data_IF_869002520753
#
_entry.id   IF_869002520753
#
_cell.length_a   1.000
_cell.length_b   1.000
_cell.length_c   1.000
_cell.angle_alpha   90.00
_cell.angle_beta   90.00
_cell.angle_gamma   90.00
#
_symmetry.space_group_name_H-M   'P 1'
#
loop_
_entity.id
_entity.type
_entity.pdbx_description
1 polymer ?
#
# COMPACT_ATOMS: atom_id res chain seq x y z
N UNK A 1 -7.46 61.52 -54.86
CA UNK A 1 -7.37 61.38 -53.31
C UNK A 1 -6.31 60.21 -52.94
N UNK A 2 -5.39 60.36 -52.48
CA UNK A 2 -4.87 59.26 -52.34
C UNK A 2 -4.84 58.96 -50.71
N UNK A 3 -5.40 57.80 -50.20
CA UNK A 3 -5.48 57.56 -48.78
C UNK A 3 -4.14 57.25 -48.08
N UNK A 4 -3.46 57.77 -47.36
CA UNK A 4 -2.50 58.08 -46.37
C UNK A 4 -2.97 56.63 -45.54
N UNK A 5 -2.38 55.64 -45.81
CA UNK A 5 -2.41 54.71 -44.69
C UNK A 5 -1.13 54.86 -43.77
N UNK A 6 -2.26 55.63 -42.62
CA UNK A 6 -1.36 55.75 -41.47
C UNK A 6 -0.71 54.33 -40.18
N UNK A 7 0.34 54.55 -39.74
CA UNK A 7 1.44 53.63 -39.16
C UNK A 7 0.82 53.18 -37.74
N UNK A 8 -0.59 54.09 -37.64
CA UNK A 8 -1.33 53.44 -36.04
C UNK A 8 -2.12 52.37 -35.96
N UNK A 9 -2.63 51.61 -37.54
CA UNK A 9 -2.99 50.48 -37.71
C UNK A 9 -2.07 49.17 -37.23
N UNK A 10 -0.96 49.42 -37.93
CA UNK A 10 -0.14 48.40 -37.48
C UNK A 10 0.70 48.04 -35.96
N UNK A 11 0.97 49.42 -35.16
CA UNK A 11 0.83 49.28 -33.81
C UNK A 11 -0.19 48.75 -33.02
N UNK A 12 -1.77 48.78 -33.25
CA UNK A 12 -2.93 48.05 -33.01
C UNK A 12 -2.77 46.55 -32.87
N UNK A 13 -2.44 46.41 -33.77
CA UNK A 13 -2.19 44.91 -34.46
C UNK A 13 -1.32 44.34 -33.53
N UNK A 14 -0.27 44.77 -33.25
CA UNK A 14 1.17 44.23 -32.62
C UNK A 14 1.21 44.60 -30.92
N UNK A 15 0.20 45.45 -30.71
CA UNK A 15 -0.38 45.18 -29.00
C UNK A 15 -1.81 44.18 -29.12
N UNK A 16 -2.76 43.88 -29.86
CA UNK A 16 -3.25 43.03 -29.77
C UNK A 16 -2.54 41.25 -29.57
N UNK A 17 -1.66 41.39 -30.68
CA UNK A 17 -1.01 39.28 -30.57
C UNK A 17 -0.10 39.69 -29.58
N UNK A 18 0.65 40.23 -29.14
CA UNK A 18 1.08 40.41 -27.79
C UNK A 18 0.35 39.90 -26.82
N UNK A 19 -0.36 40.91 -26.41
CA UNK A 19 -1.60 40.47 -25.58
C UNK A 19 -2.39 39.14 -25.90
N UNK A 20 -2.42 38.35 -26.75
CA UNK A 20 -3.44 37.13 -27.23
C UNK A 20 -2.21 36.09 -26.62
N UNK A 21 -0.86 36.48 -26.89
CA UNK A 21 0.10 35.31 -26.57
C UNK A 21 0.55 35.27 -25.51
N UNK A 22 0.42 36.52 -24.47
CA UNK A 22 0.25 36.53 -23.28
C UNK A 22 -0.65 35.72 -22.21
N UNK A 23 -2.02 36.20 -22.74
CA UNK A 23 -3.49 35.72 -22.22
C UNK A 23 -2.93 33.56 -22.48
N UNK A 24 -2.08 33.20 -23.75
CA UNK A 24 -2.00 32.08 -23.99
C UNK A 24 -1.15 31.16 -22.79
N UNK A 25 -0.07 31.99 -22.78
CA UNK A 25 1.20 31.54 -22.04
C UNK A 25 0.55 31.45 -20.33
N UNK A 26 -0.24 32.43 -20.12
CA UNK A 26 -0.82 32.28 -18.63
C UNK A 26 -1.28 31.11 -18.70
N UNK A 27 -2.47 30.98 -19.74
CA UNK A 27 -3.40 29.70 -19.33
C UNK A 27 -2.64 28.25 -19.23
N UNK A 28 -1.32 28.18 -20.13
CA UNK A 28 -0.73 27.21 -19.67
C UNK A 28 0.41 27.00 -18.76
N UNK A 29 0.46 27.91 -18.16
CA UNK A 29 1.68 28.04 -17.08
C UNK A 29 0.31 28.09 -16.10
N UNK A 30 -1.29 28.32 -15.99
CA UNK A 30 -1.93 28.14 -15.08
C UNK A 30 -2.14 25.97 -15.35
N UNK A 31 -2.51 25.75 -16.32
CA UNK A 31 -2.83 24.38 -16.93
C UNK A 31 -1.61 23.36 -15.93
N UNK A 32 -0.02 24.24 -16.03
CA UNK A 32 0.79 23.20 -15.87
C UNK A 32 1.37 22.87 -14.26
N UNK A 33 0.72 24.53 -13.58
CA UNK A 33 0.36 24.38 -12.06
C UNK A 33 -0.76 23.53 -11.39
N UNK A 34 -1.39 23.94 -11.83
CA UNK A 34 -2.98 22.85 -11.42
C UNK A 34 -2.34 21.56 -11.34
N UNK A 35 -2.01 21.54 -12.52
CA UNK A 35 -1.42 19.87 -13.12
C UNK A 35 -0.17 19.34 -11.73
N UNK A 36 0.44 20.03 -11.73
CA UNK A 36 1.71 20.09 -10.29
C UNK A 36 0.69 19.85 -9.28
N UNK A 37 -0.28 20.85 -8.70
CA UNK A 37 -0.68 20.43 -7.47
C UNK A 37 -1.58 19.75 -7.47
N UNK A 38 -2.45 19.45 -8.09
CA UNK A 38 -3.35 17.94 -8.30
C UNK A 38 -2.04 16.68 -8.11
N UNK A 39 -1.29 16.59 -8.59
CA UNK A 39 -0.38 15.12 -8.98
C UNK A 39 0.28 15.39 -6.79
N UNK A 40 0.51 16.43 -6.86
CA UNK A 40 1.63 16.79 -5.63
C UNK A 40 0.10 16.01 -4.07
N UNK A 41 -0.78 16.69 -4.53
CA UNK A 41 -2.02 16.33 -3.50
C UNK A 41 -2.56 14.99 -3.48
N UNK A 42 -2.80 14.00 -4.85
CA UNK A 42 -2.72 12.36 -4.81
C UNK A 42 -1.28 11.83 -4.16
N UNK A 43 -0.20 12.23 -4.37
CA UNK A 43 0.85 11.54 -3.99
C UNK A 43 0.60 11.51 -2.48
N UNK A 44 0.36 12.80 -1.74
CA UNK A 44 0.24 13.37 -0.28
C UNK A 44 -0.33 12.19 0.14
N UNK A 45 -2.03 12.30 -0.56
CA UNK A 45 -3.22 11.88 0.27
C UNK A 45 -3.56 10.40 -0.10
N UNK A 46 -3.16 9.70 -1.18
CA UNK A 46 -3.49 8.72 -2.06
C UNK A 46 -2.73 7.88 -1.81
N UNK A 47 -1.22 7.77 -1.99
CA UNK A 47 -0.19 6.89 -1.56
C UNK A 47 0.93 7.22 -0.84
N UNK A 48 1.65 6.17 0.38
CA UNK A 48 2.69 6.55 1.04
C UNK A 48 3.57 5.31 0.57
N UNK A 49 4.83 5.73 0.14
CA UNK A 49 5.96 5.39 0.51
C UNK A 49 6.58 4.40 1.08
N UNK A 50 6.49 3.55 1.80
CA UNK A 50 7.33 2.43 2.68
C UNK A 50 8.12 1.48 2.59
N UNK A 51 9.19 1.14 3.29
CA UNK A 51 10.17 -0.19 2.58
C UNK A 51 9.66 -1.27 4.12
N UNK A 52 9.80 -2.28 3.02
CA UNK A 52 9.44 -3.72 3.81
C UNK A 52 10.87 -4.00 4.56
N UNK A 53 10.76 -4.38 5.83
CA UNK A 53 12.19 -4.99 6.52
C UNK A 53 11.54 -6.27 7.06
N UNK A 54 12.69 -7.37 6.48
CA UNK A 54 12.38 -8.81 7.18
C UNK A 54 11.71 -9.11 6.08
N UNK A 55 11.65 -10.57 6.46
CA UNK A 55 11.72 -11.94 5.68
C UNK A 55 9.78 -12.38 6.03
N UNK A 56 9.25 -11.67 6.67
CA UNK A 56 7.90 -12.30 6.84
C UNK A 56 7.05 -12.49 6.59
N UNK A 57 6.73 -11.80 4.70
CA UNK A 57 5.72 -11.64 3.94
C UNK A 57 6.54 -12.54 2.35
N UNK A 58 7.48 -12.89 3.00
CA UNK A 58 8.11 -14.07 1.60
C UNK A 58 7.69 -14.45 1.20
N UNK A 59 6.79 -15.76 -0.11
CA UNK A 59 7.36 -14.68 -1.60
C UNK A 59 7.14 -13.50 -1.50
N UNK A 60 5.65 -12.95 -1.32
CA UNK A 60 5.22 -12.11 -1.54
C UNK A 60 5.83 -10.70 -1.80
N UNK A 61 6.16 -10.67 -0.16
CA UNK A 61 6.96 -9.03 -0.32
C UNK A 61 8.47 -9.12 0.37
N UNK A 62 9.21 -9.11 -0.35
CA UNK A 62 10.44 -8.97 0.23
C UNK A 62 11.70 -8.38 0.68
N UNK A 63 12.62 -8.35 1.56
CA UNK A 63 13.38 -7.46 2.54
C UNK A 63 13.65 -6.35 1.48
N UNK A 64 13.90 -5.17 1.91
CA UNK A 64 14.15 -4.10 0.63
C UNK A 64 13.23 -3.61 -0.18
N UNK A 65 11.61 -4.38 -0.31
CA UNK A 65 10.97 -4.14 -1.36
C UNK A 65 10.47 -2.41 -0.60
N UNK A 66 10.35 -1.45 -1.66
CA UNK A 66 9.46 -0.12 -1.40
C UNK A 66 8.36 -0.37 -2.29
N UNK A 67 6.71 -0.25 -1.28
CA UNK A 67 5.50 -0.11 -1.79
C UNK A 67 4.78 1.00 -1.45
N UNK A 68 4.02 1.31 -2.27
CA UNK A 68 3.25 2.00 -2.25
C UNK A 68 1.75 1.56 -1.41
N UNK A 69 1.67 2.71 -0.20
CA UNK A 69 0.72 1.64 1.13
C UNK A 69 -0.63 2.83 0.94
N UNK A 70 -1.92 2.56 0.96
CA UNK A 70 -3.06 4.11 0.96
C UNK A 70 -4.02 3.62 2.21
N UNK A 71 -4.36 4.46 2.89
CA UNK A 71 -5.34 4.44 3.78
C UNK A 71 -6.39 5.10 3.32
N UNK A 72 -6.66 5.98 1.94
CA UNK A 72 -7.94 6.99 1.98
C UNK A 72 -9.18 5.86 1.80
N UNK A 73 -10.30 6.44 2.92
CA UNK A 73 -11.19 5.35 2.91
C UNK A 73 -11.11 4.07 3.24
N UNK A 74 -10.16 3.37 3.71
CA UNK A 74 -9.74 2.05 3.85
C UNK A 74 -10.71 1.09 5.36
N UNK A 75 -10.52 0.24 4.79
CA UNK A 75 -11.53 -0.58 5.59
C UNK A 75 -10.86 -2.14 5.53
N UNK A 76 -10.32 -2.73 6.08
CA UNK A 76 -9.47 -4.06 6.18
C UNK A 76 -10.50 -4.77 5.91
N UNK A 77 -10.09 -5.59 4.79
CA UNK A 77 -10.67 -7.22 4.19
C UNK A 77 -9.63 -8.36 4.22
N UNK A 78 -10.67 -9.64 4.01
CA UNK A 78 -9.78 -11.00 4.48
C UNK A 78 -8.69 -10.85 2.94
N UNK A 79 -7.57 -11.46 2.95
CA UNK A 79 -6.61 -10.98 2.10
C UNK A 79 -5.72 -9.87 1.78
N UNK A 80 -6.36 -8.93 2.32
CA UNK A 80 -5.15 -7.24 2.06
C UNK A 80 -4.09 -7.55 3.09
N UNK A 81 -2.84 -7.07 1.90
CA UNK A 81 -1.62 -6.87 3.36
C UNK A 81 -1.90 -5.38 3.41
N UNK A 82 -1.46 -5.24 5.13
CA UNK A 82 -1.62 -4.35 5.81
C UNK A 82 -0.59 -3.72 6.47
N UNK A 83 0.02 -2.52 6.46
CA UNK A 83 0.83 -1.94 7.37
C UNK A 83 0.12 -1.45 8.63
N UNK A 84 1.19 -1.94 9.82
CA UNK A 84 0.27 -1.38 10.84
C UNK A 84 1.56 -1.29 11.99
N UNK A 85 1.28 -0.64 13.33
CA UNK A 85 2.19 -0.48 14.60
C UNK A 85 1.68 -1.47 15.66
N UNK A 86 2.57 -2.43 16.41
CA UNK A 86 2.28 -2.95 17.19
C UNK A 86 2.73 -1.97 18.68
N UNK A 87 1.69 -1.86 19.57
CA UNK A 87 1.72 -1.52 20.65
C UNK A 87 2.90 -1.96 21.98
N UNK A 88 3.62 -2.94 21.53
CA UNK A 88 4.24 -4.03 21.83
C UNK A 88 5.90 -3.24 22.23
N UNK A 89 6.23 -2.78 22.91
CA UNK A 89 7.49 -1.69 22.81
C UNK A 89 8.99 -3.15 21.86
N UNK A 90 8.28 -4.19 21.69
CA UNK A 90 10.01 -5.36 20.86
C UNK A 90 9.59 -4.88 19.76
N UNK A 91 8.34 -3.94 18.82
CA UNK A 91 8.41 -4.02 17.56
C UNK A 91 9.00 -1.99 17.24
N UNK A 92 10.18 -1.74 17.09
CA UNK A 92 10.68 -0.54 16.78
C UNK A 92 9.90 -0.25 15.35
N UNK A 93 9.20 -0.87 14.73
CA UNK A 93 9.25 -0.32 12.85
C UNK A 93 7.37 -0.97 12.70
N UNK A 94 7.07 -0.45 11.83
CA UNK A 94 5.60 -1.13 11.47
C UNK A 94 5.65 -1.82 10.70
N UNK A 95 4.75 -3.07 10.89
CA UNK A 95 5.33 -4.91 11.08
C UNK A 95 4.36 -4.92 9.45
N UNK A 96 4.10 -5.39 8.15
CA UNK A 96 3.99 -5.86 7.57
C UNK A 96 2.73 -7.26 7.46
N UNK A 97 1.97 -7.54 7.24
CA UNK A 97 1.05 -9.12 7.28
C UNK A 97 -0.06 -8.79 7.06
N UNK A 98 -0.54 -10.03 5.93
CA UNK A 98 -1.77 -10.19 5.38
C UNK A 98 -2.98 -10.22 6.75
N UNK A 99 -3.76 -9.85 5.94
CA UNK A 99 -5.34 -9.60 7.11
C UNK A 99 -5.91 -11.21 6.67
N UNK A 100 -5.89 -12.18 7.40
CA UNK A 100 -6.56 -13.55 7.40
C UNK A 100 -7.69 -13.16 8.03
N UNK A 101 -8.48 -12.91 8.92
CA UNK A 101 -9.81 -12.31 8.99
C UNK A 101 -10.34 -11.35 9.65
N UNK A 102 -11.51 -10.62 9.98
CA UNK A 102 -12.13 -9.57 10.13
C UNK A 102 -13.28 -9.88 11.10
N UNK A 103 -13.66 -8.44 11.59
CA UNK A 103 -14.39 -8.58 12.89
C UNK A 103 -15.42 -9.41 13.04
N UNK A 104 -16.56 -10.50 14.16
CA UNK A 104 -17.08 -11.52 13.72
C UNK A 104 -16.84 -12.92 13.31
N UNK A 105 -15.94 -12.85 12.42
CA UNK A 105 -14.70 -14.49 11.87
C UNK A 105 -14.29 -15.11 12.79
N UNK A 106 -14.69 -16.34 12.94
CA UNK A 106 -13.69 -17.15 13.68
C UNK A 106 -12.54 -17.97 12.72
N UNK A 107 -10.99 -18.25 13.36
CA UNK A 107 -9.68 -18.11 12.88
C UNK A 107 -9.75 -19.54 13.34
N UNK A 108 -9.81 -20.84 12.76
CA UNK A 108 -8.92 -21.78 13.34
C UNK A 108 -7.78 -22.41 12.31
N UNK A 109 -7.00 -22.76 13.42
CA UNK A 109 -5.72 -23.55 12.50
C UNK A 109 -5.34 -24.73 13.04
N UNK A 110 -5.38 -25.50 12.22
CA UNK A 110 -4.58 -27.34 12.49
C UNK A 110 -3.22 -27.78 11.97
N UNK A 111 -2.61 -27.42 12.69
CA UNK A 111 -0.92 -27.32 12.25
C UNK A 111 -0.57 -28.65 12.09
N UNK A 112 -1.43 -29.89 12.18
CA UNK A 112 -0.90 -31.49 11.71
C UNK A 112 -1.14 -31.57 9.96
N UNK A 113 -1.64 -30.69 9.12
CA UNK A 113 -1.86 -30.55 8.17
C UNK A 113 -1.86 -29.24 7.38
N UNK A 114 -1.60 -28.09 8.58
CA UNK A 114 -1.07 -26.65 7.87
C UNK A 114 -2.46 -25.72 7.72
N UNK A 115 -3.34 -26.74 7.31
CA UNK A 115 -4.98 -25.37 6.99
C UNK A 115 -5.07 -24.84 8.07
N UNK A 116 -5.68 -23.47 7.68
CA UNK A 116 -6.41 -22.23 8.03
C UNK A 116 -7.23 -22.46 7.46
N UNK A 117 -8.60 -22.38 8.64
CA UNK A 117 -10.11 -22.56 8.70
C UNK A 117 -10.47 -20.94 8.83
N UNK A 118 -11.35 -20.04 8.15
CA UNK A 118 -12.38 -18.84 8.77
C UNK A 118 -13.52 -19.43 8.72
N UNK A 119 -14.24 -18.99 9.45
CA UNK A 119 -15.46 -19.54 9.54
C UNK A 119 -15.90 -20.90 9.37
N UNK A 120 -15.03 -21.57 9.46
CA UNK A 120 -15.13 -23.45 9.24
C UNK A 120 -15.11 -24.10 8.35
N UNK A 121 -14.27 -22.97 7.00
CA UNK A 121 -13.95 -23.10 6.05
C UNK A 121 -12.21 -23.04 5.35
N UNK A 122 -11.95 -23.88 4.98
CA UNK A 122 -10.27 -23.87 4.20
C UNK A 122 -10.38 -22.61 3.94
N UNK A 123 -9.08 -21.08 3.53
CA UNK A 123 -8.74 -20.87 2.84
C UNK A 123 -8.16 -21.03 1.99
N UNK A 124 -8.19 -20.30 0.88
CA UNK A 124 -7.26 -20.72 -0.35
C UNK A 124 -6.23 -19.70 -0.05
N UNK A 125 -4.73 -20.36 -0.05
CA UNK A 125 -3.74 -19.43 0.16
C UNK A 125 -2.60 -19.84 -1.14
N UNK A 126 -2.42 -18.96 -2.10
CA UNK A 126 -1.94 -19.38 -2.93
C UNK A 126 -0.63 -18.74 -2.52
N UNK A 127 -1.00 -17.80 -1.59
CA UNK A 127 0.79 -17.19 -1.73
C UNK A 127 1.85 -17.27 -0.37
N UNK A 128 1.26 -18.73 0.19
CA UNK A 128 1.70 -19.01 1.21
C UNK A 128 2.99 -20.21 0.33
N UNK A 129 3.96 -20.60 0.64
CA UNK A 129 5.28 -21.74 0.17
C UNK A 129 5.20 -22.61 0.76
N UNK A 130 4.75 -22.75 2.41
CA UNK A 130 4.99 -23.53 3.71
C UNK A 130 4.02 -23.90 4.01
N UNK A 131 3.56 -24.87 4.21
CA UNK A 131 2.41 -25.22 5.54
C UNK A 131 2.16 -24.76 6.52
N UNK A 132 1.43 -24.23 7.54
CA UNK A 132 1.38 -23.51 8.49
C UNK A 132 1.59 -24.81 9.62
N UNK A 133 2.81 -24.78 10.39
CA UNK A 133 3.78 -25.79 11.37
C UNK A 133 3.85 -24.98 12.31
N UNK A 134 4.01 -23.88 12.23
CA UNK A 134 4.90 -22.81 13.51
C UNK A 134 3.40 -22.63 14.40
N UNK A 135 3.19 -22.91 15.53
CA UNK A 135 1.97 -22.78 16.28
C UNK A 135 1.97 -21.43 17.19
N UNK A 136 3.08 -20.81 17.82
CA UNK A 136 3.79 -20.13 18.66
C UNK A 136 2.46 -20.09 20.16
N UNK A 137 1.89 -19.22 20.30
CA UNK A 137 0.77 -18.78 21.13
C UNK A 137 -0.88 -19.20 20.92
N UNK A 138 -0.69 -19.88 19.76
CA UNK A 138 -2.40 -19.94 19.11
C UNK A 138 -2.49 -21.28 19.78
N UNK A 139 -3.01 -21.45 21.15
CA UNK A 139 -3.99 -22.39 21.75
C UNK A 139 -5.22 -23.20 21.41
N UNK A 140 -5.42 -21.98 21.20
CA UNK A 140 -7.41 -22.40 20.80
C UNK A 140 -7.76 -21.44 19.60
N UNK A 141 -8.96 -21.62 18.87
CA UNK A 141 -9.47 -20.92 17.73
C UNK A 141 -10.36 -19.36 18.30
N UNK A 142 -9.91 -18.54 17.56
CA UNK A 142 -10.11 -17.27 17.87
C UNK A 142 -11.21 -16.48 17.27
N UNK A 143 -12.27 -16.31 17.94
CA UNK A 143 -12.93 -14.94 16.90
C UNK A 143 -12.59 -13.83 17.18
N UNK A 144 -12.66 -13.19 15.94
CA UNK A 144 -12.10 -11.80 15.97
C UNK A 144 -13.41 -10.27 16.60
N UNK A 145 -12.87 -9.90 17.71
CA UNK A 145 -13.92 -9.06 18.03
C UNK A 145 -13.82 -7.85 17.13
N UNK A 146 -14.96 -6.65 16.82
CA UNK A 146 -15.21 -5.74 16.62
C UNK A 146 -14.34 -4.87 16.75
N UNK A 147 -13.61 -4.47 15.90
CA UNK A 147 -12.85 -3.47 15.55
C UNK A 147 -11.11 -3.86 15.61
N UNK A 148 -11.13 -5.07 15.38
CA UNK A 148 -9.71 -6.13 14.98
C UNK A 148 -9.97 -7.06 13.68
N UNK A 149 -8.65 -7.17 13.65
CA UNK A 149 -8.09 -8.23 12.59
C UNK A 149 -7.23 -9.53 13.09
N UNK A 150 -7.59 -10.33 12.65
CA UNK A 150 -6.33 -11.36 12.92
C UNK A 150 -5.06 -11.77 11.74
N UNK A 151 -3.94 -11.11 11.60
CA UNK A 151 -3.02 -11.35 10.83
C UNK A 151 -2.37 -12.04 10.94
N UNK A 152 -1.32 -12.81 9.44
CA UNK A 152 -0.46 -14.08 9.17
C UNK A 152 0.45 -13.26 8.43
N UNK A 153 1.76 -13.37 8.51
CA UNK A 153 2.68 -13.42 7.86
C UNK A 153 2.52 -14.66 6.29
N UNK A 154 3.20 -14.35 5.15
CA UNK A 154 3.17 -14.90 4.07
C UNK A 154 4.03 -16.27 4.41
N UNK A 155 4.98 -15.81 5.03
CA UNK A 155 5.98 -16.87 5.03
C UNK A 155 5.69 -17.24 7.18
N UNK A 156 4.67 -18.24 6.50
CA UNK A 156 3.83 -19.11 7.93
C UNK A 156 4.68 -19.44 8.88
N UNK A 157 6.07 -20.14 8.77
CA UNK A 157 6.84 -20.76 10.01
C UNK A 157 7.84 -19.92 10.50
N UNK A 158 7.90 -18.52 9.64
CA UNK A 158 9.20 -17.46 10.26
C UNK A 158 8.37 -15.84 10.32
N UNK A 159 7.17 -16.13 10.82
CA UNK A 159 6.57 -14.53 10.77
C UNK A 159 5.99 -14.70 12.94
N UNK A 160 6.57 -13.43 12.99
CA UNK A 160 5.71 -12.99 14.70
C UNK A 160 4.34 -12.13 13.71
N UNK A 161 3.01 -12.83 14.31
CA UNK A 161 1.76 -12.65 13.87
C UNK A 161 1.09 -12.65 14.59
N UNK A 162 -0.45 -12.78 14.51
CA UNK A 162 -1.24 -12.90 15.39
C UNK A 162 -1.47 -14.38 16.20
N UNK A 163 -0.64 -15.18 15.71
CA UNK A 163 -0.50 -16.42 16.29
C UNK A 163 0.32 -16.01 17.86
N UNK A 164 1.22 -14.84 17.56
CA UNK A 164 2.12 -14.74 18.90
C UNK A 164 1.39 -13.38 19.40
N UNK A 165 1.11 -13.73 21.02
CA UNK A 165 1.04 -13.11 22.26
C UNK A 165 1.34 -11.29 21.86
N UNK A 166 2.98 -11.28 21.71
CA UNK A 166 3.27 -10.20 21.19
C UNK A 166 2.55 -9.24 20.31
N UNK A 167 1.87 -9.67 19.17
CA UNK A 167 1.26 -9.19 18.38
C UNK A 167 -0.12 -9.34 18.25
N UNK A 168 -0.85 -10.14 18.88
CA UNK A 168 -1.76 -10.88 18.69
C UNK A 168 -3.07 -10.44 17.52
N UNK A 169 -4.24 -9.95 18.12
CA UNK A 169 -5.07 -9.44 17.55
C UNK A 169 -5.19 -8.16 17.45
N UNK A 170 -5.12 -7.50 15.86
CA UNK A 170 -4.54 -6.04 15.71
C UNK A 170 -5.73 -5.23 15.67
N UNK A 171 -5.74 -3.84 16.52
CA UNK A 171 -6.85 -3.04 15.89
C UNK A 171 -6.69 -2.09 15.08
N UNK A 172 -7.87 -2.22 14.12
CA UNK A 172 -8.04 -1.44 12.64
C UNK A 172 -7.41 0.01 13.26
N UNK A 173 -7.92 0.63 14.41
CA UNK A 173 -6.82 2.16 14.33
C UNK A 173 -5.58 2.39 14.53
N UNK A 174 -4.81 1.11 14.60
CA UNK A 174 -2.82 0.93 14.58
C UNK A 174 -2.55 0.62 12.93
N UNK A 175 -3.73 0.73 12.01
CA UNK A 175 -3.38 0.26 10.56
C UNK A 175 -3.17 1.48 9.92
N UNK A 176 -1.75 1.59 9.57
CA UNK A 176 -1.57 2.56 9.02
C UNK A 176 -2.21 2.84 7.02
N UNK A 177 -2.42 1.70 6.25
CA UNK A 177 -2.79 1.50 5.15
C UNK A 177 -2.56 0.08 4.52
N UNK A 178 -3.38 -0.66 3.45
CA UNK A 178 -3.52 -1.26 2.56
C UNK A 178 -1.83 -1.55 1.97
N UNK A 179 -0.87 -2.30 1.37
CA UNK A 179 -0.51 -2.35 0.39
C UNK A 179 -0.97 -2.21 -0.94
N UNK A 180 -0.67 -1.80 -1.44
CA UNK A 180 -1.32 -1.57 -3.25
C UNK A 180 -0.33 -2.16 -4.23
N UNK A 181 1.39 -1.80 -3.99
CA UNK A 181 2.16 -1.74 -5.33
C UNK A 181 3.48 -1.77 -4.72
N UNK A 182 3.96 -2.68 -5.19
CA UNK A 182 5.87 -2.65 -5.30
C UNK A 182 6.36 -2.00 -5.90
N UNK A 183 6.62 -1.13 -5.58
CA UNK A 183 7.26 0.26 -6.71
C UNK A 183 8.72 -0.03 -7.20
N UNK A 184 9.66 -0.34 -5.90
CA UNK A 184 10.91 -0.52 -5.76
C UNK A 184 11.37 -1.84 -5.22
N UNK A 185 11.19 -3.37 -6.22
CA UNK A 185 11.89 -4.67 -5.57
C UNK A 185 12.86 -4.72 -4.73
N UNK A 186 13.17 -5.02 -3.60
CA UNK A 186 14.56 -5.07 -2.66
C UNK A 186 15.26 -6.34 -3.49
N UNK A 187 16.59 -6.02 -3.13
CA UNK A 187 17.73 -7.29 -3.49
C UNK A 187 17.34 -8.27 -2.56
N UNK A 188 18.24 -9.51 -3.58
CA UNK A 188 18.06 -11.08 -3.57
C UNK A 188 19.42 -11.03 -2.67
N UNK A 189 19.84 -12.20 -2.29
CA UNK A 189 20.98 -12.77 -1.43
C UNK A 189 22.02 -12.26 -2.05
N UNK A 190 22.42 -12.35 -3.69
CA UNK A 190 22.98 -12.16 -4.51
C UNK A 190 23.35 -10.91 -4.78
N UNK A 191 22.50 -9.79 -4.12
CA UNK A 191 22.77 -8.42 -4.86
C UNK A 191 21.41 -8.10 -5.50
N UNK A 192 20.36 -8.86 -6.22
CA UNK A 192 20.09 -9.18 -7.71
C UNK A 192 18.71 -8.12 -7.39
N UNK A 193 18.05 -7.65 -7.87
CA UNK A 193 17.22 -7.06 -8.43
C UNK A 193 15.99 -7.71 -9.24
N UNK A 194 14.95 -8.22 -8.95
CA UNK A 194 13.74 -8.68 -10.23
C UNK A 194 12.77 -7.64 -10.55
N UNK A 195 13.16 -7.03 -11.34
CA UNK A 195 12.03 -5.64 -12.09
C UNK A 195 10.61 -6.64 -12.47
N UNK A 196 10.56 -7.90 -12.21
CA UNK A 196 9.53 -8.78 -12.98
C UNK A 196 8.22 -8.41 -11.30
N UNK A 197 8.84 -8.04 -10.26
CA UNK A 197 7.80 -8.13 -9.33
C UNK A 197 7.05 -6.70 -9.08
N UNK A 198 7.44 -5.51 -9.74
CA UNK A 198 6.74 -4.54 -9.90
C UNK A 198 5.54 -4.55 -10.21
N UNK A 199 4.37 -4.68 -9.43
CA UNK A 199 3.30 -4.81 -9.28
C UNK A 199 2.20 -4.27 -8.56
N UNK A 200 1.09 -4.52 -9.08
CA UNK A 200 -0.32 -4.93 -7.75
C UNK A 200 0.08 -6.16 -6.94
N UNK A 201 -0.18 -6.09 -5.54
CA UNK A 201 0.26 -6.96 -4.27
C UNK A 201 -1.43 -7.61 -4.12
N UNK A 202 -2.64 -7.83 -4.89
CA UNK A 202 -4.00 -8.56 -4.86
C UNK A 202 -3.82 -9.71 -5.38
#
# INVERSE_FOLDING_TARGET
>A
MAYTYTDDDEDYSAEDAASRVRMELYDWIQCIVTAIICGVLIFIFVGRTIGVDGRSMMQTLQNEDRVIMSNLFYTPSNGDIVVFVSPAEEFEFPLVKRVIATAGQKVDINFDNGNVYVDYVIIDEPYINTMTTSKHDFDEPVVVPRGYVFVMGDNRNSSTDSRNNLVGLVDTRYILGKVLFVLIPGVDENGYRDWQRVGFTG
#
